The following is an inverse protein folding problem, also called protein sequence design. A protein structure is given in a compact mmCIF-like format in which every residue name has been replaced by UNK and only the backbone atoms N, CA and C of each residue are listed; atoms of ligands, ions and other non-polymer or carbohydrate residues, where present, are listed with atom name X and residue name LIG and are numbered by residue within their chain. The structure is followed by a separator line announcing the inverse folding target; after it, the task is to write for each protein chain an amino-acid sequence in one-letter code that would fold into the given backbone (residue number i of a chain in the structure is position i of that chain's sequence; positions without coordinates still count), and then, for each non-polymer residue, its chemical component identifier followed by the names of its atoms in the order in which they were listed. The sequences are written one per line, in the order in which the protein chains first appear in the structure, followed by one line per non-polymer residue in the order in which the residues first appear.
data_IF_004279195379
#
_entry.id   IF_004279195379
#
_cell.length_a   1.000
_cell.length_b   1.000
_cell.length_c   1.000
_cell.angle_alpha   90.00
_cell.angle_beta   90.00
_cell.angle_gamma   90.00
#
_symmetry.space_group_name_H-M   'P 1'
#
loop_
_entity.id
_entity.type
_entity.pdbx_description
1 polymer ?
#
# COMPACT_ATOMS: atom_id res chain seq x y z
N UNK A 1 17.51 12.94 -23.70
CA UNK A 1 16.72 14.06 -23.79
C UNK A 1 15.73 14.15 -25.04
N UNK A 2 15.10 12.85 -25.11
CA UNK A 2 14.01 12.34 -25.86
C UNK A 2 12.48 12.84 -25.54
N UNK A 3 12.02 12.62 -24.28
CA UNK A 3 10.78 12.57 -23.95
C UNK A 3 10.44 13.94 -23.19
N UNK A 4 11.11 15.22 -23.52
CA UNK A 4 10.59 16.53 -23.48
C UNK A 4 9.30 16.91 -24.62
N UNK A 5 9.65 16.13 -25.49
CA UNK A 5 8.43 16.59 -26.32
C UNK A 5 7.21 15.77 -26.01
N UNK A 6 7.41 14.41 -25.76
CA UNK A 6 5.93 13.88 -25.51
C UNK A 6 5.38 14.25 -24.15
N UNK A 7 6.18 14.92 -23.40
CA UNK A 7 5.19 15.77 -22.17
C UNK A 7 4.79 16.92 -22.70
N UNK A 8 4.97 17.60 -23.98
CA UNK A 8 4.29 18.78 -24.66
C UNK A 8 2.95 18.76 -24.99
N UNK A 9 3.24 17.22 -25.42
CA UNK A 9 2.09 16.62 -26.74
C UNK A 9 0.97 16.23 -25.41
N UNK A 10 1.27 15.61 -24.30
CA UNK A 10 0.70 15.13 -23.26
C UNK A 10 -0.22 16.21 -22.93
N UNK A 11 0.93 17.91 -22.70
CA UNK A 11 0.22 18.73 -22.01
C UNK A 11 -0.64 19.47 -22.90
N UNK A 12 -0.98 19.48 -24.28
CA UNK A 12 -1.18 20.03 -25.09
C UNK A 12 -2.64 19.40 -25.35
N UNK A 13 -2.83 18.14 -24.97
CA UNK A 13 -4.22 17.22 -25.25
C UNK A 13 -4.94 17.14 -23.95
N UNK A 14 -4.32 17.40 -22.44
CA UNK A 14 -4.94 17.49 -21.61
C UNK A 14 -5.35 19.09 -21.35
N UNK A 15 -4.80 20.06 -22.04
CA UNK A 15 -5.54 21.07 -22.04
C UNK A 15 -7.12 21.27 -23.24
N UNK A 16 -6.92 20.46 -24.14
CA UNK A 16 -8.48 20.50 -24.70
C UNK A 16 -9.64 19.75 -23.99
N UNK A 17 -9.17 18.32 -23.17
CA UNK A 17 -10.02 18.25 -22.34
C UNK A 17 -10.97 19.03 -21.13
N UNK A 18 -10.30 20.11 -21.13
CA UNK A 18 -10.56 21.00 -19.87
C UNK A 18 -11.82 21.91 -20.87
N UNK A 19 -12.02 22.31 -22.29
CA UNK A 19 -13.40 22.84 -22.89
C UNK A 19 -14.70 22.13 -23.14
N UNK A 20 -14.85 21.26 -22.44
CA UNK A 20 -15.96 20.62 -22.35
C UNK A 20 -16.80 20.46 -21.32
N UNK A 21 -16.87 21.28 -20.35
CA UNK A 21 -17.41 21.24 -19.15
C UNK A 21 -19.03 22.36 -19.60
N UNK A 22 -20.26 21.80 -19.12
CA UNK A 22 -21.30 22.46 -18.61
C UNK A 22 -22.36 21.44 -18.14
N UNK A 23 -22.50 21.80 -17.22
CA UNK A 23 -23.73 20.55 -16.07
C UNK A 23 -23.83 21.49 -15.05
N UNK A 24 -25.23 22.24 -15.25
CA UNK A 24 -25.71 23.00 -13.27
C UNK A 24 -25.78 21.93 -12.37
N UNK A 25 -26.47 22.11 -10.79
CA UNK A 25 -26.98 23.23 -10.12
C UNK A 25 -26.33 22.97 -8.33
N UNK A 26 -26.55 24.09 -7.86
CA UNK A 26 -26.88 24.57 -6.35
C UNK A 26 -26.55 23.73 -5.26
N UNK A 27 -25.74 24.20 -4.20
CA UNK A 27 -26.82 24.59 -2.79
C UNK A 27 -25.97 25.61 -1.40
N UNK A 28 -26.61 26.07 -0.89
CA UNK A 28 -25.76 27.22 -0.03
C UNK A 28 -26.01 26.40 0.95
N UNK A 29 -24.93 26.66 2.54
CA UNK A 29 -25.36 27.46 3.56
C UNK A 29 -24.66 26.68 4.42
N UNK A 30 -23.56 27.73 5.69
CA UNK A 30 -23.68 28.17 7.08
C UNK A 30 -23.69 27.20 8.05
N UNK A 31 -22.76 27.23 8.70
CA UNK A 31 -22.59 28.68 9.99
C UNK A 31 -21.56 28.08 10.97
N UNK A 32 -21.27 29.48 11.40
CA UNK A 32 -20.27 30.26 12.22
C UNK A 32 -20.46 29.66 14.32
N UNK A 33 -19.10 29.77 14.92
CA UNK A 33 -19.11 29.19 16.32
C UNK A 33 -18.41 30.26 17.05
N UNK A 34 -18.78 31.72 17.75
CA UNK A 34 -17.45 32.36 18.11
C UNK A 34 -16.84 31.80 19.71
N UNK A 35 -16.03 32.79 20.58
CA UNK A 35 -15.33 32.72 21.32
C UNK A 35 -15.82 32.95 22.84
N UNK A 36 -14.96 32.96 24.10
CA UNK A 36 -14.74 33.45 25.14
C UNK A 36 -15.63 32.39 26.60
N UNK A 37 -14.97 32.57 27.88
CA UNK A 37 -14.07 33.65 28.32
C UNK A 37 -13.94 32.94 29.58
N UNK A 38 -13.09 32.78 30.68
CA UNK A 38 -12.49 33.50 32.01
C UNK A 38 -13.98 33.78 33.18
N UNK A 39 -14.15 33.09 34.31
CA UNK A 39 -14.42 34.08 35.36
C UNK A 39 -13.95 33.68 36.69
N UNK A 40 -13.55 34.16 37.71
CA UNK A 40 -13.24 33.59 39.17
C UNK A 40 -14.78 33.96 39.88
N UNK A 41 -14.75 33.32 41.10
CA UNK A 41 -14.74 33.75 42.08
C UNK A 41 -14.73 32.87 43.54
N UNK A 42 -14.30 32.54 44.44
CA UNK A 42 -14.23 33.02 46.21
C UNK A 42 -15.02 32.04 47.10
N UNK A 43 -14.35 31.93 48.00
CA UNK A 43 -14.53 31.77 49.64
C UNK A 43 -15.66 30.42 49.91
N UNK A 44 -15.28 29.64 50.29
CA UNK A 44 -15.10 29.84 52.24
C UNK A 44 -15.01 28.50 52.99
N UNK A 45 -14.27 28.58 54.23
CA UNK A 45 -14.42 27.37 54.79
C UNK A 45 -15.61 26.60 55.93
N UNK A 46 -15.56 25.50 56.38
CA UNK A 46 -16.47 25.05 57.53
C UNK A 46 -16.64 22.88 57.56
N UNK A 47 -15.43 22.91 58.42
CA UNK A 47 -15.78 21.33 58.43
C UNK A 47 -16.79 21.29 59.20
N UNK A 48 -16.44 19.77 59.18
CA UNK A 48 -17.64 18.72 59.93
C UNK A 48 -17.65 17.29 59.43
N UNK A 49 -17.12 16.17 60.78
CA UNK A 49 -16.30 15.26 60.92
C UNK A 49 -17.05 13.83 60.63
N UNK A 50 -16.53 12.83 60.35
CA UNK A 50 -17.19 11.77 60.10
C UNK A 50 -18.16 10.92 59.41
N UNK A 51 -18.43 9.74 59.12
CA UNK A 51 -17.50 8.55 58.99
C UNK A 51 -17.79 7.88 57.44
N UNK A 52 -16.84 6.72 57.89
CA UNK A 52 -17.02 5.19 57.19
C UNK A 52 -16.73 4.91 55.84
N UNK A 53 -15.48 4.01 55.59
CA UNK A 53 -15.24 2.80 55.18
C UNK A 53 -14.18 3.39 53.89
N UNK A 54 -13.14 3.31 54.40
CA UNK A 54 -11.38 3.72 53.82
C UNK A 54 -11.52 2.20 53.27
N UNK A 55 -11.54 1.66 52.12
CA UNK A 55 -11.01 0.71 51.07
C UNK A 55 -9.37 1.16 51.00
N UNK A 56 -8.47 1.19 51.34
CA UNK A 56 -7.23 1.47 51.20
C UNK A 56 -6.20 1.06 52.23
N UNK A 57 -5.17 -0.04 52.09
CA UNK A 57 -4.45 -0.15 53.26
C UNK A 57 -3.27 0.92 53.29
N UNK A 58 -3.92 2.10 53.87
CA UNK A 58 -3.02 3.04 54.25
C UNK A 58 -2.19 2.39 56.03
N UNK A 59 -1.43 2.34 56.10
CA UNK A 59 -0.46 2.39 56.98
C UNK A 59 0.04 3.11 57.73
N UNK A 60 -0.71 3.66 59.14
CA UNK A 60 -0.04 5.18 59.67
C UNK A 60 0.98 4.81 60.95
N UNK A 61 1.63 5.48 60.74
CA UNK A 61 3.08 5.18 61.90
C UNK A 61 3.24 6.50 62.83
N UNK A 62 3.41 6.66 63.49
CA UNK A 62 3.28 7.37 64.96
C UNK A 62 4.81 8.19 64.94
N UNK A 63 4.91 9.05 64.88
CA UNK A 63 6.11 9.98 65.00
C UNK A 63 7.77 9.31 65.51
N UNK A 64 7.74 9.00 66.45
CA UNK A 64 8.37 7.26 66.99
C UNK A 64 8.85 7.05 66.23
N UNK A 65 7.82 5.90 65.62
CA UNK A 65 8.44 5.30 64.67
C UNK A 65 8.85 5.60 63.70
N UNK A 66 8.47 6.93 63.16
CA UNK A 66 9.15 7.49 61.44
C UNK A 66 10.60 7.71 61.79
N UNK A 67 10.77 8.34 63.38
CA UNK A 67 12.47 8.92 63.71
C UNK A 67 13.16 8.10 63.81
N UNK A 68 12.64 6.68 64.50
CA UNK A 68 13.32 5.50 64.94
C UNK A 68 14.09 4.88 63.54
N UNK A 69 12.92 4.93 62.56
CA UNK A 69 13.36 4.50 61.17
C UNK A 69 14.24 5.35 60.30
N UNK A 70 14.25 6.22 60.96
CA UNK A 70 15.13 7.61 60.07
C UNK A 70 14.89 7.57 58.45
N UNK A 71 13.30 7.55 58.26
CA UNK A 71 12.45 7.68 56.95
C UNK A 71 13.23 9.00 56.38
N UNK A 72 13.18 9.01 55.38
CA UNK A 72 13.19 9.94 54.46
C UNK A 72 12.72 10.00 52.87
N UNK A 73 11.73 11.28 53.37
CA UNK A 73 10.86 11.25 51.90
C UNK A 73 11.41 12.34 50.79
N UNK A 74 11.27 11.79 49.51
CA UNK A 74 11.93 12.68 48.22
C UNK A 74 10.88 12.57 47.56
N UNK A 75 10.29 13.90 46.46
CA UNK A 75 9.48 13.94 45.73
C UNK A 75 10.03 13.32 44.43
N UNK A 76 8.69 13.12 43.51
CA UNK A 76 9.09 11.81 42.39
C UNK A 76 9.37 13.54 41.09
N UNK A 77 10.45 12.97 40.81
CA UNK A 77 11.11 14.09 39.83
C UNK A 77 10.95 13.16 38.62
N UNK A 78 10.55 13.78 37.47
CA UNK A 78 10.87 13.59 35.91
C UNK A 78 12.24 14.00 35.55
N UNK A 79 12.64 12.72 35.05
CA UNK A 79 14.14 12.95 34.43
C UNK A 79 14.17 12.51 32.91
N UNK A 80 14.69 13.09 32.05
CA UNK A 80 14.86 12.33 30.84
C UNK A 80 15.72 11.65 30.66
N UNK A 81 15.53 10.33 30.56
CA UNK A 81 16.02 8.99 30.28
C UNK A 81 17.18 9.18 28.88
N UNK A 82 17.86 9.82 28.50
CA UNK A 82 18.80 9.51 27.41
C UNK A 82 18.91 7.68 27.16
N UNK A 83 18.30 6.91 26.89
CA UNK A 83 18.95 5.96 27.11
C UNK A 83 19.48 5.48 24.94
N UNK A 84 20.33 5.07 24.75
CA UNK A 84 20.66 5.03 23.34
C UNK A 84 20.01 3.30 23.03
N UNK A 85 19.03 2.96 22.41
CA UNK A 85 18.42 1.63 21.94
C UNK A 85 19.19 1.38 20.80
N UNK A 86 20.06 0.23 20.57
CA UNK A 86 20.84 -0.20 19.92
C UNK A 86 19.42 -1.37 19.30
N UNK A 87 18.92 -0.70 18.18
CA UNK A 87 18.34 -1.67 17.23
C UNK A 87 19.13 -2.46 15.78
N UNK A 88 18.85 -4.03 15.54
CA UNK A 88 19.38 -4.39 14.30
C UNK A 88 18.20 -4.35 13.26
N UNK A 89 18.42 -4.20 12.27
CA UNK A 89 17.47 -4.48 11.11
C UNK A 89 18.23 -4.56 10.15
N UNK A 90 17.24 -5.65 9.47
CA UNK A 90 17.63 -6.17 7.97
C UNK A 90 17.19 -5.07 6.91
N UNK A 91 17.83 -4.89 5.16
CA UNK A 91 17.38 -4.56 4.16
C UNK A 91 16.67 -5.08 3.32
N UNK A 92 15.23 -4.94 3.40
CA UNK A 92 14.59 -5.84 2.33
C UNK A 92 14.10 -5.25 1.73
N UNK A 93 13.84 -5.93 0.16
CA UNK A 93 13.17 -4.96 -1.02
C UNK A 93 11.71 -4.61 -0.52
N UNK A 94 11.26 -3.69 -0.89
CA UNK A 94 9.95 -3.46 -0.93
C UNK A 94 9.26 -4.41 -1.79
N UNK A 95 8.43 -4.87 -1.15
CA UNK A 95 7.28 -6.12 -2.51
C UNK A 95 6.73 -5.55 -3.83
N UNK A 96 6.87 -4.17 -3.71
CA UNK A 96 6.23 -3.71 -4.91
C UNK A 96 7.88 -3.61 -5.90
N UNK A 97 9.14 -3.71 -5.50
CA UNK A 97 10.27 -4.36 -6.30
C UNK A 97 10.98 -5.10 -6.35
N UNK A 98 10.48 -6.15 -6.22
CA UNK A 98 10.72 -7.43 -6.37
C UNK A 98 9.90 -7.88 -7.55
N UNK A 99 10.83 -8.50 -8.71
CA UNK A 99 9.94 -9.39 -9.23
C UNK A 99 10.62 -10.57 -9.67
N UNK A 100 9.97 -11.82 -9.61
CA UNK A 100 10.04 -13.56 -9.84
C UNK A 100 9.84 -13.49 -11.51
N UNK A 101 10.71 -13.73 -12.34
CA UNK A 101 10.54 -14.21 -13.65
C UNK A 101 10.24 -15.56 -13.74
N UNK A 102 9.52 -16.17 -14.22
CA UNK A 102 9.00 -17.47 -14.65
C UNK A 102 8.46 -17.66 -15.97
N UNK A 103 8.95 -18.79 -16.60
CA UNK A 103 8.49 -19.18 -17.73
C UNK A 103 6.62 -19.56 -17.52
N UNK A 104 6.37 -19.28 -18.82
CA UNK A 104 4.37 -19.90 -18.89
C UNK A 104 4.33 -20.83 -18.98
N UNK A 105 5.21 -21.47 -19.94
CA UNK A 105 5.36 -23.36 -20.37
C UNK A 105 6.47 -23.36 -20.13
N UNK A 106 6.50 -24.91 -19.79
CA UNK A 106 7.69 -25.70 -19.08
C UNK A 106 9.01 -25.58 -20.55
N UNK A 107 10.08 -24.93 -20.27
CA UNK A 107 11.17 -24.86 -21.23
C UNK A 107 12.51 -25.17 -20.90
N UNK A 108 13.30 -25.31 -21.34
CA UNK A 108 14.68 -25.84 -21.61
C UNK A 108 15.41 -24.69 -21.63
N UNK A 109 16.10 -24.17 -20.24
CA UNK A 109 17.73 -23.01 -20.35
C UNK A 109 18.43 -23.06 -21.67
N UNK A 110 18.67 -22.01 -22.47
CA UNK A 110 19.24 -22.46 -23.66
C UNK A 110 20.84 -21.40 -23.17
N UNK A 111 20.55 -19.95 -22.56
CA UNK A 111 21.80 -19.54 -22.44
C UNK A 111 21.44 -18.71 -20.83
N UNK A 112 22.44 -18.46 -20.07
CA UNK A 112 22.54 -16.63 -18.99
C UNK A 112 22.73 -16.39 -19.43
N UNK A 113 22.62 -15.13 -19.28
CA UNK A 113 23.62 -13.51 -19.72
C UNK A 113 23.92 -12.94 -18.81
N UNK A 114 23.14 -12.87 -17.30
CA UNK A 114 23.37 -12.22 -15.98
C UNK A 114 23.74 -13.46 -15.29
N UNK A 115 24.99 -13.06 -14.23
CA UNK A 115 25.08 -13.69 -12.90
C UNK A 115 24.40 -12.61 -11.58
N UNK A 116 24.18 -13.33 -10.28
CA UNK A 116 24.03 -12.72 -9.42
C UNK A 116 24.79 -11.60 -8.79
N UNK A 117 24.09 -10.44 -8.47
CA UNK A 117 25.01 -8.99 -8.55
C UNK A 117 24.51 -8.01 -9.05
N UNK A 118 24.28 -8.96 -10.70
CA UNK A 118 24.31 -7.77 -11.89
C UNK A 118 23.36 -6.78 -11.62
N UNK A 119 23.28 -5.35 -11.92
CA UNK A 119 22.56 -4.62 -12.27
C UNK A 119 21.50 -5.01 -13.13
N UNK A 120 20.19 -5.21 -13.23
CA UNK A 120 19.22 -5.40 -14.61
C UNK A 120 18.17 -4.27 -14.63
N UNK A 121 18.24 -3.66 -15.78
CA UNK A 121 16.84 -2.91 -16.68
C UNK A 121 15.99 -3.65 -16.97
N UNK A 122 15.06 -2.57 -16.71
CA UNK A 122 13.61 -3.04 -17.42
C UNK A 122 13.53 -3.09 -19.50
N UNK A 123 13.24 -4.82 -19.61
CA UNK A 123 13.23 -5.27 -20.92
C UNK A 123 14.75 -5.79 -21.17
N UNK A 124 15.59 -5.63 -20.70
CA UNK A 124 16.42 -6.69 -20.72
C UNK A 124 16.80 -7.87 -20.95
N UNK A 125 17.19 -9.26 -21.75
CA UNK A 125 17.45 -10.25 -21.27
C UNK A 125 17.82 -10.85 -20.77
N UNK A 126 17.67 -11.61 -19.88
CA UNK A 126 18.78 -12.35 -18.81
C UNK A 126 18.80 -13.71 -18.96
N UNK A 127 17.69 -14.22 -20.06
CA UNK A 127 18.01 -15.83 -19.88
C UNK A 127 17.27 -15.61 -21.34
N UNK A 128 17.44 -16.98 -22.34
CA UNK A 128 17.09 -17.59 -23.49
C UNK A 128 16.82 -19.14 -23.00
N UNK A 129 15.38 -19.43 -23.81
CA UNK A 129 14.95 -20.63 -22.95
C UNK A 129 14.41 -21.38 -24.76
N UNK A 130 14.73 -22.13 -24.45
CA UNK A 130 13.73 -23.22 -25.61
C UNK A 130 12.60 -24.16 -25.32
N UNK A 131 11.67 -24.44 -25.79
CA UNK A 131 10.73 -25.22 -25.65
C UNK A 131 10.50 -26.03 -26.44
N UNK A 132 10.56 -27.77 -26.28
CA UNK A 132 10.82 -29.03 -27.31
C UNK A 132 9.62 -28.88 -27.91
N UNK A 133 8.61 -28.93 -27.71
CA UNK A 133 7.27 -29.26 -28.42
C UNK A 133 6.30 -27.81 -28.78
N UNK A 134 6.84 -26.61 -28.61
CA UNK A 134 6.22 -25.43 -29.06
C UNK A 134 6.07 -25.41 -31.21
N UNK A 135 7.05 -25.81 -31.72
CA UNK A 135 6.73 -26.01 -32.83
C UNK A 135 5.75 -27.07 -33.03
N UNK A 136 5.51 -28.14 -32.25
CA UNK A 136 4.43 -29.28 -32.44
C UNK A 136 2.82 -28.52 -32.63
N UNK A 137 2.82 -27.87 -31.47
CA UNK A 137 1.80 -27.02 -31.20
C UNK A 137 1.37 -26.10 -32.40
N UNK A 138 2.73 -25.08 -32.52
CA UNK A 138 2.05 -24.29 -33.80
C UNK A 138 1.50 -24.88 -35.57
N UNK A 139 2.30 -25.74 -35.66
CA UNK A 139 1.83 -26.81 -36.61
C UNK A 139 0.30 -27.33 -36.38
N UNK A 140 -0.04 -28.18 -35.48
CA UNK A 140 -1.35 -28.56 -34.90
C UNK A 140 -2.36 -27.53 -35.05
N UNK A 141 -2.03 -26.01 -34.46
CA UNK A 141 -2.89 -24.82 -34.79
C UNK A 141 -3.15 -24.83 -36.31
N UNK A 142 -2.22 -24.12 -37.04
CA UNK A 142 -2.28 -24.43 -38.21
C UNK A 142 -2.95 -25.39 -39.03
N UNK A 143 -2.58 -26.41 -38.59
CA UNK A 143 -3.72 -27.87 -39.81
C UNK A 143 -4.86 -27.53 -39.01
N UNK A 144 -5.10 -26.79 -38.03
CA UNK A 144 -6.45 -27.34 -37.78
C UNK A 144 -7.40 -26.09 -38.05
N UNK A 145 -6.47 -24.56 -37.61
CA UNK A 145 -7.11 -23.39 -38.85
C UNK A 145 -7.25 -23.88 -40.21
N UNK A 146 -6.22 -24.74 -40.98
CA UNK A 146 -6.26 -24.56 -42.37
C UNK A 146 -8.13 -25.60 -42.75
N UNK A 147 -7.89 -26.89 -41.75
CA UNK A 147 -9.24 -27.54 -42.19
C UNK A 147 -10.38 -27.05 -41.62
N UNK A 148 -10.65 -25.75 -40.88
CA UNK A 148 -11.41 -25.01 -40.62
C UNK A 148 -12.08 -24.37 -41.74
N UNK A 149 -11.18 -23.54 -42.07
CA UNK A 149 -11.03 -23.05 -43.42
C UNK A 149 -11.82 -23.38 -44.52
N UNK A 150 -10.80 -24.74 -45.03
CA UNK A 150 -11.19 -25.56 -45.95
C UNK A 150 -13.12 -26.18 -45.78
N UNK A 151 -13.38 -26.45 -44.47
CA UNK A 151 -14.41 -26.66 -44.03
C UNK A 151 -15.38 -25.82 -44.16
N UNK A 152 -15.47 -24.95 -43.79
CA UNK A 152 -16.07 -23.51 -44.06
C UNK A 152 -16.52 -23.04 -45.43
N UNK A 153 -15.23 -22.92 -46.49
CA UNK A 153 -15.38 -22.89 -47.85
C UNK A 153 -16.26 -23.71 -48.17
N UNK A 154 -15.79 -25.09 -48.19
CA UNK A 154 -16.81 -26.03 -48.74
C UNK A 154 -18.20 -26.16 -48.31
N UNK A 155 -18.48 -25.82 -47.19
CA UNK A 155 -20.35 -25.55 -46.80
C UNK A 155 -20.66 -24.65 -47.17
N UNK A 156 -20.03 -23.44 -47.65
CA UNK A 156 -20.48 -21.99 -48.27
C UNK A 156 -20.60 -22.45 -49.45
N UNK A 157 -20.02 -23.05 -50.22
CA UNK A 157 -19.83 -23.24 -51.81
C UNK A 157 -21.48 -24.50 -51.82
N UNK A 158 -21.12 -25.53 -51.16
CA UNK A 158 -22.33 -26.37 -50.90
C UNK A 158 -23.93 -25.84 -51.07
N UNK A 159 -23.54 -25.10 -50.05
CA UNK A 159 -24.77 -23.92 -50.02
C UNK A 159 -25.55 -23.31 -50.57
N UNK A 160 -24.30 -22.13 -51.45
CA UNK A 160 -24.52 -21.39 -52.47
C UNK A 160 -25.03 -22.10 -53.59
N UNK A 161 -24.45 -23.34 -54.29
CA UNK A 161 -24.65 -24.25 -55.15
C UNK A 161 -26.51 -24.95 -55.11
N UNK A 162 -26.63 -25.22 -53.91
CA UNK A 162 -28.36 -25.65 -53.40
C UNK A 162 -29.26 -24.79 -53.64
N UNK A 163 -28.65 -23.92 -53.01
CA UNK A 163 -29.47 -22.17 -53.59
C UNK A 163 -30.22 -21.57 -55.00
N UNK A 164 -29.16 -21.97 -55.70
CA UNK A 164 -29.55 -22.15 -56.81
C UNK A 164 -29.98 -22.77 -57.81
N UNK A 165 -30.15 -24.04 -57.17
CA UNK A 165 -31.55 -25.17 -58.43
C UNK A 165 -32.78 -25.00 -57.22
#
# INVERSE_FOLDING_TARGET
MKNLKIYKWIGLLLLVITMTACGDTKNETSKKGDEHSESESKHSDGEHNEENHAEGEEVMLTARQYEALQMSIDTLQTRSMSGYIEANGQLEVPPQNEATITTVIGANVVSIEVIEGDEVKKGQAVAYISHPNIIEKQTMYLNAYSNSQFLKNHSIDRKHFTMLV
#
